data_IF_740702985779
#
_entry.id   IF_740702985779
#
_cell.length_a   1.000
_cell.length_b   1.000
_cell.length_c   1.000
_cell.angle_alpha   90.00
_cell.angle_beta   90.00
_cell.angle_gamma   90.00
#
_symmetry.space_group_name_H-M   'P 1'
#
loop_
_entity.id
_entity.type
_entity.pdbx_description
1 polymer ?
#
# COMPACT_ATOMS: atom_id res chain seq x y z
N UNK A 1 -40.92 26.65 15.44
CA UNK A 1 -39.89 25.80 14.69
C UNK A 1 -39.45 26.59 13.59
N UNK A 2 -38.64 27.48 13.48
CA UNK A 2 -38.25 27.98 11.75
C UNK A 2 -37.72 27.05 10.98
N UNK A 3 -38.36 26.30 10.20
CA UNK A 3 -38.08 25.66 9.13
C UNK A 3 -36.65 26.25 8.61
N UNK A 4 -35.50 25.55 8.46
CA UNK A 4 -34.24 26.00 7.65
C UNK A 4 -34.29 26.27 6.68
N UNK A 5 -34.41 27.57 6.07
CA UNK A 5 -34.66 27.91 4.76
C UNK A 5 -34.11 27.27 3.60
N UNK A 6 -34.09 27.34 2.53
CA UNK A 6 -33.80 26.52 1.49
C UNK A 6 -32.45 27.25 1.03
N UNK A 7 -32.18 28.33 1.33
CA UNK A 7 -30.72 29.21 1.23
C UNK A 7 -30.08 28.68 2.10
N UNK A 8 -30.19 27.67 3.46
CA UNK A 8 -29.40 27.22 4.20
C UNK A 8 -29.30 26.02 4.04
N UNK A 9 -30.03 24.89 3.45
CA UNK A 9 -30.16 23.47 3.00
C UNK A 9 -29.06 23.42 1.87
N UNK A 10 -29.30 24.48 0.92
CA UNK A 10 -28.36 24.72 -0.64
C UNK A 10 -26.78 25.10 0.04
N UNK A 11 -26.54 25.93 1.33
CA UNK A 11 -24.95 26.26 1.67
C UNK A 11 -24.61 25.08 2.41
N UNK A 12 -25.36 24.03 2.99
CA UNK A 12 -24.93 23.03 4.02
C UNK A 12 -24.38 22.31 3.04
N UNK A 13 -25.36 21.61 2.03
CA UNK A 13 -24.81 20.60 1.03
C UNK A 13 -23.92 21.14 0.18
N UNK A 14 -23.78 22.61 -0.26
CA UNK A 14 -22.70 22.85 -1.03
C UNK A 14 -21.13 22.81 0.37
N UNK A 15 -21.11 22.91 1.13
CA UNK A 15 -20.24 22.53 2.21
C UNK A 15 -20.03 21.24 2.26
N UNK A 16 -21.02 20.45 2.85
CA UNK A 16 -20.93 19.14 2.94
C UNK A 16 -20.08 18.54 1.38
N UNK A 17 -20.22 19.22 0.13
CA UNK A 17 -19.81 18.06 -0.65
C UNK A 17 -18.36 18.71 -0.41
N UNK A 18 -17.86 20.24 -0.27
CA UNK A 18 -16.95 20.54 -0.49
C UNK A 18 -15.92 19.80 0.29
N UNK A 19 -16.07 19.67 1.41
CA UNK A 19 -15.92 18.92 2.79
C UNK A 19 -15.39 17.01 2.12
N UNK A 20 -16.38 16.73 1.73
CA UNK A 20 -16.64 15.49 1.06
C UNK A 20 -15.49 15.33 0.26
N UNK A 21 -15.32 16.35 -0.80
CA UNK A 21 -14.29 16.45 -1.97
C UNK A 21 -12.33 16.61 -1.10
N UNK A 22 -12.44 17.64 -0.34
CA UNK A 22 -11.13 17.59 0.64
C UNK A 22 -10.83 16.11 1.59
N UNK A 23 -11.69 15.85 2.10
CA UNK A 23 -11.59 14.27 2.59
C UNK A 23 -11.22 13.47 1.63
N UNK A 24 -11.27 13.36 0.45
CA UNK A 24 -11.26 12.09 -0.70
C UNK A 24 -9.96 12.63 -1.22
N UNK A 25 -9.50 13.82 -1.23
CA UNK A 25 -8.52 14.15 -2.14
C UNK A 25 -7.60 13.74 -0.77
N UNK A 26 -7.61 13.98 0.14
CA UNK A 26 -5.96 13.64 1.33
C UNK A 26 -6.25 12.56 2.19
N UNK A 27 -7.53 11.17 1.41
CA UNK A 27 -7.12 10.05 1.93
C UNK A 27 -6.71 9.86 0.49
N UNK A 28 -6.33 10.13 -0.91
CA UNK A 28 -6.03 9.73 -2.29
C UNK A 28 -3.98 9.96 -1.71
N UNK A 29 -4.04 11.06 -1.30
CA UNK A 29 -2.36 11.53 -1.10
C UNK A 29 -1.86 10.60 0.18
N UNK A 30 -2.94 10.30 1.17
CA UNK A 30 -2.16 9.54 2.48
C UNK A 30 -1.89 7.99 2.06
N UNK A 31 -2.73 7.28 0.79
CA UNK A 31 -2.79 5.85 0.26
C UNK A 31 -1.29 6.39 -1.19
N UNK A 32 -1.38 7.00 -1.35
CA UNK A 32 0.21 7.27 -2.64
C UNK A 32 1.10 7.41 -1.57
N UNK A 33 1.11 8.06 -0.75
CA UNK A 33 2.39 8.19 0.33
C UNK A 33 2.54 7.10 1.16
N UNK A 34 1.44 6.47 1.59
CA UNK A 34 1.84 4.69 2.43
C UNK A 34 2.37 3.72 0.92
N UNK A 35 2.05 3.72 -0.14
CA UNK A 35 2.16 3.10 -1.15
C UNK A 35 3.63 3.05 -1.43
N UNK A 36 3.82 4.25 -1.78
CA UNK A 36 5.36 4.43 -2.49
C UNK A 36 6.47 4.61 -0.57
N UNK A 37 6.12 4.47 0.62
CA UNK A 37 6.82 3.88 1.40
C UNK A 37 7.04 2.82 1.92
N UNK A 38 5.82 1.81 1.19
CA UNK A 38 5.96 0.38 0.98
C UNK A 38 6.84 -0.26 0.20
N UNK A 39 6.63 0.44 -0.81
CA UNK A 39 7.62 0.16 -2.11
C UNK A 39 8.78 0.49 -2.08
N UNK A 40 9.51 1.50 -1.26
CA UNK A 40 10.79 1.70 -0.98
C UNK A 40 11.38 0.85 0.01
N UNK A 41 10.32 0.73 1.37
CA UNK A 41 11.07 -0.57 2.43
C UNK A 41 11.30 -1.74 1.92
N UNK A 42 10.09 -1.94 0.92
CA UNK A 42 10.31 -3.68 -0.02
C UNK A 42 11.50 -3.58 -0.52
N UNK A 43 12.05 -2.61 -1.23
CA UNK A 43 13.43 -2.67 -2.19
C UNK A 43 14.56 -2.68 -1.04
N UNK A 44 14.81 -2.34 -0.21
CA UNK A 44 15.67 -2.64 0.95
C UNK A 44 15.25 -3.69 1.63
N UNK A 45 14.18 -4.20 1.66
CA UNK A 45 14.44 -5.55 2.70
C UNK A 45 15.13 -6.72 1.71
N UNK A 46 14.15 -6.36 0.34
CA UNK A 46 14.87 -7.70 -0.47
C UNK A 46 16.52 -7.29 -0.61
N UNK A 47 16.78 -6.41 -0.57
CA UNK A 47 18.42 -5.78 -0.87
C UNK A 47 19.12 -6.31 0.20
N UNK A 48 18.84 -5.95 1.23
CA UNK A 48 19.14 -6.89 2.67
C UNK A 48 19.22 -8.10 2.63
N UNK A 49 18.01 -8.61 2.54
CA UNK A 49 17.89 -9.97 2.15
C UNK A 49 18.93 -10.53 1.40
N UNK A 50 18.88 -10.03 0.21
CA UNK A 50 20.13 -10.74 -0.70
C UNK A 50 21.49 -10.23 -0.17
N UNK A 51 21.71 -9.45 0.88
CA UNK A 51 23.21 -9.53 1.47
C UNK A 51 23.46 -10.07 2.66
N UNK A 52 22.32 -10.55 3.14
CA UNK A 52 22.59 -11.38 4.72
C UNK A 52 23.08 -12.62 4.49
N UNK A 53 22.84 -13.00 3.34
CA UNK A 53 23.11 -14.74 2.93
C UNK A 53 22.68 -16.04 3.74
N UNK A 54 23.33 -17.10 4.23
CA UNK A 54 22.16 -18.22 4.54
C UNK A 54 21.77 -18.19 5.64
N UNK A 55 23.10 -17.30 6.42
CA UNK A 55 22.53 -17.76 8.06
C UNK A 55 21.73 -16.61 8.16
N UNK A 56 20.77 -16.00 7.96
CA UNK A 56 19.19 -15.37 8.56
C UNK A 56 18.29 -15.47 7.63
N UNK A 57 18.34 -16.35 7.05
CA UNK A 57 16.90 -16.73 5.48
C UNK A 57 16.11 -16.72 6.57
N UNK A 58 15.55 -17.41 8.13
CA UNK A 58 14.70 -17.80 8.60
C UNK A 58 13.97 -16.19 9.34
N UNK A 59 15.01 -15.25 9.63
CA UNK A 59 14.58 -14.20 10.40
C UNK A 59 13.94 -13.05 9.51
N UNK A 60 14.95 -13.18 8.21
CA UNK A 60 14.75 -12.66 6.96
C UNK A 60 13.16 -13.26 6.20
N UNK A 61 12.93 -14.31 6.52
CA UNK A 61 11.47 -14.64 6.36
C UNK A 61 10.39 -14.27 6.74
N UNK A 62 10.57 -14.50 8.21
CA UNK A 62 9.62 -13.92 9.69
C UNK A 62 9.64 -12.27 9.42
N UNK A 63 10.35 -11.23 9.19
CA UNK A 63 10.54 -9.93 9.42
C UNK A 63 10.08 -9.43 7.97
N UNK A 64 10.20 -10.19 6.70
CA UNK A 64 9.25 -9.76 5.69
C UNK A 64 8.06 -10.23 5.89
N UNK A 65 7.48 -11.42 6.41
CA UNK A 65 6.22 -11.67 6.79
C UNK A 65 5.22 -10.85 7.79
N UNK A 66 5.90 -10.83 9.11
CA UNK A 66 5.67 -9.71 9.82
C UNK A 66 5.35 -8.15 9.36
N UNK A 67 6.24 -7.77 8.40
CA UNK A 67 6.30 -6.21 8.14
C UNK A 67 5.33 -5.75 7.27
N UNK A 68 5.26 -7.44 6.32
CA UNK A 68 3.81 -7.30 5.52
C UNK A 68 2.08 -7.85 6.39
N UNK A 69 2.32 -8.08 7.20
CA UNK A 69 0.93 -8.42 7.94
C UNK A 69 0.61 -6.93 8.69
N UNK A 70 1.77 -6.49 9.31
CA UNK A 70 1.78 -4.96 9.99
C UNK A 70 1.25 -4.46 8.75
N UNK A 71 2.25 -3.73 7.81
CA UNK A 71 1.64 -2.42 7.01
C UNK A 71 -0.20 -3.17 6.40
N UNK A 72 -0.09 -4.37 5.55
CA UNK A 72 -1.70 -4.80 5.33
C UNK A 72 -2.78 -4.04 6.26
N UNK A 73 -2.11 -4.43 7.93
CA UNK A 73 -3.59 -4.51 8.76
C UNK A 73 -3.62 -2.99 9.14
N UNK A 74 -2.54 -2.27 9.49
CA UNK A 74 -2.11 -0.87 9.23
C UNK A 74 -3.18 -0.19 8.02
N UNK A 75 -3.06 -0.36 6.77
CA UNK A 75 -3.91 0.00 5.71
C UNK A 75 -5.19 0.01 5.81
N UNK A 76 -5.54 -1.31 5.99
CA UNK A 76 -7.28 -1.67 6.73
C UNK A 76 -7.91 -0.82 7.88
N UNK A 77 -7.30 -0.31 8.77
CA UNK A 77 -7.70 0.37 9.57
C UNK A 77 -7.62 2.16 9.07
N UNK A 78 -6.90 2.21 8.67
CA UNK A 78 -6.90 3.99 8.26
C UNK A 78 -8.06 3.87 7.08
N UNK A 79 -8.81 3.01 6.39
CA UNK A 79 -9.37 2.95 5.21
C UNK A 79 -10.73 2.72 5.66
N UNK A 80 -11.28 1.92 6.69
CA UNK A 80 -12.52 1.52 7.39
C UNK A 80 -13.74 2.95 7.39
N UNK A 81 -13.26 4.12 7.67
CA UNK A 81 -14.41 5.14 8.61
C UNK A 81 -14.88 6.08 7.55
N UNK A 82 -15.31 5.71 6.51
CA UNK A 82 -16.00 6.62 4.95
C UNK A 82 -16.45 5.90 4.62
N UNK A 83 -18.27 5.40 4.82
CA UNK A 83 -18.88 4.91 4.22
C UNK A 83 -19.00 4.74 2.59
N UNK A 84 -18.50 5.53 1.90
CA UNK A 84 -18.09 5.30 0.54
C UNK A 84 -16.62 5.10 0.07
N UNK A 85 -15.88 4.38 0.99
CA UNK A 85 -14.56 4.50 -0.13
C UNK A 85 -14.09 2.90 -0.14
N UNK A 86 -15.72 2.03 0.19
CA UNK A 86 -15.35 0.91 -0.12
C UNK A 86 -14.47 0.02 -1.64
N UNK A 87 -15.01 0.70 -3.02
CA UNK A 87 -14.80 0.50 -3.95
C UNK A 87 -13.28 0.95 -4.22
N UNK A 88 -12.86 2.09 -3.80
CA UNK A 88 -11.47 2.33 -3.92
C UNK A 88 -10.38 1.46 -2.85
N UNK A 89 -10.83 1.00 -1.38
CA UNK A 89 -10.65 0.21 -0.69
C UNK A 89 -9.84 -1.54 -1.58
N UNK A 90 -11.19 -1.88 -2.20
CA UNK A 90 -11.18 -3.18 -2.65
C UNK A 90 -10.12 -2.89 -4.21
N UNK A 91 -9.98 -1.85 -5.01
CA UNK A 91 -9.06 -1.88 -5.55
C UNK A 91 -7.67 -1.34 -4.96
N UNK A 92 -7.28 -0.98 -3.98
CA UNK A 92 -6.13 -0.86 -3.15
C UNK A 92 -5.73 -2.40 -2.58
N UNK A 93 -6.62 -2.91 -2.08
CA UNK A 93 -6.72 -4.30 -2.18
C UNK A 93 -5.97 -5.41 -2.86
N UNK A 94 -6.79 -5.17 -4.07
CA UNK A 94 -6.02 -6.18 -4.89
C UNK A 94 -4.68 -5.80 -5.17
N UNK A 95 -3.89 -4.37 -5.52
CA UNK A 95 -2.71 -3.92 -5.71
C UNK A 95 -1.72 -4.57 -4.92
N UNK A 96 -2.18 -4.74 -3.30
CA UNK A 96 -1.38 -4.96 -2.43
C UNK A 96 -1.51 -6.51 -2.31
N UNK A 97 -2.49 -7.23 -2.48
CA UNK A 97 -2.57 -8.56 -2.77
C UNK A 97 -1.50 -9.40 -4.22
N UNK A 98 -1.38 -8.43 -5.03
CA UNK A 98 -0.48 -8.86 -5.97
C UNK A 98 0.89 -8.86 -5.63
N UNK A 99 1.21 -7.43 -4.84
CA UNK A 99 2.07 -7.02 -3.95
C UNK A 99 2.57 -8.62 -3.29
N UNK A 100 1.83 -8.73 -2.54
CA UNK A 100 2.16 -9.90 -1.76
C UNK A 100 2.54 -11.09 -2.46
N UNK A 101 1.98 -11.76 -3.62
CA UNK A 101 2.00 -12.68 -4.09
C UNK A 101 3.62 -12.69 -4.89
N UNK A 102 4.38 -11.55 -5.43
CA UNK A 102 5.61 -11.01 -5.99
C UNK A 102 6.00 -11.65 -4.89
N UNK A 103 6.40 -10.70 -3.33
CA UNK A 103 6.99 -10.88 -2.76
C UNK A 103 7.27 -12.39 -1.92
N UNK A 104 6.11 -12.68 -1.72
CA UNK A 104 5.58 -14.42 -1.40
C UNK A 104 6.77 -15.26 -2.40
N UNK A 105 6.41 -14.96 -3.71
CA UNK A 105 7.64 -15.99 -4.57
C UNK A 105 8.46 -15.68 -4.42
N UNK A 106 8.87 -14.47 -4.31
CA UNK A 106 10.66 -13.88 -4.84
C UNK A 106 11.22 -14.33 -3.26
N UNK A 107 10.51 -14.20 -2.04
CA UNK A 107 11.39 -14.89 -1.12
C UNK A 107 11.15 -16.77 -0.68
N UNK A 108 9.63 -17.15 -1.32
CA UNK A 108 10.00 -18.62 -1.40
C UNK A 108 10.76 -19.53 -2.01
N UNK A 109 10.50 -18.84 -3.29
CA UNK A 109 11.41 -19.48 -4.54
C UNK A 109 13.09 -18.84 -4.40
N UNK A 110 13.52 -17.23 -4.39
CA UNK A 110 14.41 -16.90 -4.37
C UNK A 110 15.44 -17.07 -2.87
N UNK A 111 14.77 -17.03 -1.80
CA UNK A 111 16.08 -17.78 -0.64
C UNK A 111 16.50 -18.96 -0.83
N UNK A 112 15.62 -20.32 -0.86
CA UNK A 112 16.40 -21.45 -1.49
C UNK A 112 17.43 -21.90 -2.51
N UNK A 113 17.31 -20.89 -3.78
CA UNK A 113 18.06 -21.13 -4.65
C UNK A 113 18.72 -20.08 -5.44
N UNK A 114 18.82 -18.92 -4.41
CA UNK A 114 19.59 -17.47 -4.85
C UNK A 114 20.03 -17.04 -3.66
N UNK A 115 20.32 -17.58 -2.17
CA UNK A 115 20.77 -16.95 -1.02
C UNK A 115 22.26 -16.72 -1.07
N UNK A 116 22.33 -15.12 -0.98
CA UNK A 116 23.69 -13.96 -1.06
C UNK A 116 23.83 -13.43 -2.23
N UNK A 117 23.30 -14.04 -3.09
CA UNK A 117 23.10 -13.60 -4.35
C UNK A 117 22.66 -12.04 -4.75
N UNK A 118 23.38 -10.77 -4.31
CA UNK A 118 22.94 -9.42 -4.74
C UNK A 118 22.04 -9.67 -6.25
N UNK A 119 23.13 -9.87 -7.21
CA UNK A 119 22.45 -9.62 -8.02
C UNK A 119 21.59 -10.47 -9.13
N UNK A 120 20.58 -11.13 -8.14
CA UNK A 120 19.44 -11.64 -8.20
C UNK A 120 18.20 -10.78 -7.50
N UNK A 121 18.75 -10.30 -6.29
CA UNK A 121 18.41 -9.58 -5.46
C UNK A 121 17.77 -8.09 -5.66
N UNK A 122 18.83 -7.55 -6.17
CA UNK A 122 18.40 -6.16 -6.61
C UNK A 122 17.44 -5.94 -7.97
N UNK A 123 17.61 -6.98 -8.83
CA UNK A 123 16.51 -6.59 -9.58
C UNK A 123 14.99 -7.07 -9.40
N UNK A 124 14.98 -8.05 -8.10
CA UNK A 124 13.66 -8.91 -8.09
C UNK A 124 13.32 -7.56 -6.86
N UNK A 125 14.34 -6.74 -6.45
CA UNK A 125 13.30 -5.69 -5.39
C UNK A 125 13.26 -4.88 -6.00
N UNK A 126 12.97 -4.22 -7.40
CA UNK A 126 12.44 -3.32 -8.39
C UNK A 126 11.26 -4.09 -8.74
N UNK A 127 11.34 -5.28 -9.53
CA UNK A 127 10.58 -5.62 -9.85
C UNK A 127 9.07 -5.99 -8.83
N UNK A 128 9.81 -6.28 -7.63
CA UNK A 128 8.42 -6.31 -6.36
C UNK A 128 7.72 -4.74 -6.34
N UNK A 129 8.76 -3.85 -5.92
CA UNK A 129 8.23 -2.70 -6.60
C UNK A 129 6.80 -2.42 -7.39
N UNK A 130 7.10 -2.60 -8.14
CA UNK A 130 5.64 -2.65 -9.32
C UNK A 130 4.56 -2.60 -9.45
N UNK A 131 3.75 -3.63 -8.53
CA UNK A 131 2.48 -3.16 -8.71
C UNK A 131 2.10 -2.23 -7.70
N UNK A 132 3.18 -1.90 -6.62
CA UNK A 132 2.59 -0.94 -5.54
C UNK A 132 3.03 0.86 -6.35
N UNK A 133 3.82 1.01 -7.56
CA UNK A 133 3.80 1.99 -8.30
C UNK A 133 2.53 2.01 -9.41
N UNK A 134 2.40 1.11 -9.61
CA UNK A 134 0.85 0.50 -10.93
C UNK A 134 -0.28 1.33 -9.92
N UNK A 135 -0.54 0.92 -8.39
CA UNK A 135 -1.29 1.69 -7.51
C UNK A 135 -1.20 2.77 -7.70
N UNK A 136 0.47 3.16 -7.33
CA UNK A 136 0.16 4.90 -6.93
C UNK A 136 -0.43 5.60 -8.51
N UNK A 137 0.16 5.13 -9.76
CA UNK A 137 -0.17 5.55 -11.10
C UNK A 137 -1.79 5.26 -11.46
N UNK A 138 -2.67 4.49 -10.66
CA UNK A 138 -4.07 4.17 -10.92
C UNK A 138 -4.73 5.44 -9.52
N UNK A 139 -3.69 5.82 -8.89
CA UNK A 139 -4.60 6.82 -7.85
C UNK A 139 -4.37 8.12 -8.29
N UNK A 140 -2.92 8.58 -8.98
CA UNK A 140 -3.15 9.71 -9.43
C UNK A 140 -3.94 9.98 -10.85
N UNK A 141 -4.79 9.11 -11.16
CA UNK A 141 -5.55 9.59 -12.34
C UNK A 141 -6.91 9.49 -11.76
N UNK A 142 -7.06 9.26 -10.98
CA UNK A 142 -8.80 9.81 -10.25
C UNK A 142 -8.73 11.31 -10.25
#
# INVERSE_FOLDING_TARGET
MNEPSESAAARSLADAERIAALVQARTSQNVVGWLAAVAGASAFYLTGVGAAGTDWVWVAMLSGLLGTVITSVSALFFATDISGARPQLRRWWRVVLVWLVVLGAALGIGLPLFPGQLAYWLPIAVVSAVPLMVGIALEIRE
#
